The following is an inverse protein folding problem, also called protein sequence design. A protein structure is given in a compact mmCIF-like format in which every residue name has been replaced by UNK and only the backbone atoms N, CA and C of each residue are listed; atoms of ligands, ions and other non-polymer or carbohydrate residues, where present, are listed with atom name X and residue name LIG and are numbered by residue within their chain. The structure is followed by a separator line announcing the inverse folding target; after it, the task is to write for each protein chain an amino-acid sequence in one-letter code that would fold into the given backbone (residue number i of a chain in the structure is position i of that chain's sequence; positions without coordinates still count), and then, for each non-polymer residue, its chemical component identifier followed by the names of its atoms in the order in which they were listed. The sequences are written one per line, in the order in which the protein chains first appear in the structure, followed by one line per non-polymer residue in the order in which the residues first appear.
data_IF_859617369828
#
_entry.id   IF_859617369828
#
_cell.length_a   1.000
_cell.length_b   1.000
_cell.length_c   1.000
_cell.angle_alpha   90.00
_cell.angle_beta   90.00
_cell.angle_gamma   90.00
#
_symmetry.space_group_name_H-M   'P 1'
#
loop_
_entity.id
_entity.type
_entity.pdbx_description
1 polymer ?
#
# COMPACT_ATOMS: atom_id res chain seq x y z
N UNK A 1 4.14 -5.18 9.31
CA UNK A 1 4.58 -3.50 9.34
C UNK A 1 3.83 -3.03 10.41
N UNK A 2 4.11 -2.43 11.57
CA UNK A 2 3.88 -1.43 12.94
C UNK A 2 2.97 -0.54 12.22
N UNK A 3 1.93 -0.52 12.91
CA UNK A 3 1.03 0.97 13.31
C UNK A 3 1.80 2.28 12.91
N UNK A 4 1.57 3.42 12.15
CA UNK A 4 2.45 4.15 11.51
C UNK A 4 2.14 5.50 12.84
N UNK A 5 3.33 5.53 13.47
CA UNK A 5 3.22 7.08 14.45
C UNK A 5 3.26 8.29 13.68
N UNK A 6 2.00 9.03 14.60
CA UNK A 6 1.55 10.09 13.85
C UNK A 6 0.87 10.48 12.92
N UNK A 7 -0.11 9.35 11.93
CA UNK A 7 -1.40 9.44 11.62
C UNK A 7 -2.55 10.34 12.37
N UNK A 8 -2.59 10.17 13.78
CA UNK A 8 -3.27 10.90 14.09
C UNK A 8 -3.92 12.14 13.24
N UNK A 9 -5.36 12.13 13.30
CA UNK A 9 -5.98 12.96 12.27
C UNK A 9 -6.05 13.10 10.58
N UNK A 10 -6.22 11.86 10.47
CA UNK A 10 -6.42 11.65 8.89
C UNK A 10 -7.87 11.62 8.92
N UNK A 11 -8.57 12.89 9.14
CA UNK A 11 -10.18 12.84 9.05
C UNK A 11 -10.53 12.18 7.87
N UNK A 12 -12.12 11.63 7.55
CA UNK A 12 -12.53 10.95 6.57
C UNK A 12 -11.71 9.94 5.79
N UNK A 13 -11.00 9.43 6.35
CA UNK A 13 -9.81 8.24 5.86
C UNK A 13 -9.34 7.27 6.69
N UNK A 14 -9.15 5.66 6.09
CA UNK A 14 -8.41 4.90 6.47
C UNK A 14 -7.12 4.84 6.28
N UNK A 15 -6.11 5.33 5.50
CA UNK A 15 -5.17 4.88 4.62
C UNK A 15 -4.87 6.68 4.11
N UNK A 16 -3.64 6.76 3.45
CA UNK A 16 -3.01 7.85 2.99
C UNK A 16 -3.74 8.29 1.37
N UNK A 17 -4.44 9.56 1.34
CA UNK A 17 -5.07 10.10 0.73
C UNK A 17 -4.76 11.37 0.25
N UNK A 18 -5.11 11.75 -1.45
CA UNK A 18 -4.89 13.29 -1.71
C UNK A 18 -5.69 14.10 -0.98
N UNK A 19 -6.89 13.67 0.04
CA UNK A 19 -7.09 14.49 0.87
C UNK A 19 -6.41 15.00 2.51
N UNK A 20 -5.37 13.47 2.99
CA UNK A 20 -4.86 13.66 3.89
C UNK A 20 -3.53 14.46 3.96
N UNK A 21 -3.27 15.23 5.41
CA UNK A 21 -2.71 16.12 5.73
C UNK A 21 -1.13 15.25 5.36
N UNK A 22 0.02 16.26 4.15
CA UNK A 22 1.14 16.08 4.23
C UNK A 22 1.84 14.97 5.35
N UNK A 23 1.50 15.31 6.47
CA UNK A 23 2.34 14.42 7.19
C UNK A 23 1.71 13.20 7.88
N UNK A 24 0.57 12.48 7.49
CA UNK A 24 0.10 11.48 7.14
C UNK A 24 0.85 10.81 5.95
N UNK A 25 1.17 11.36 4.61
CA UNK A 25 1.65 10.66 3.77
C UNK A 25 3.66 10.15 4.34
N UNK A 26 4.15 11.02 5.02
CA UNK A 26 5.09 11.06 5.39
C UNK A 26 5.28 10.28 6.85
N UNK A 27 4.50 9.52 7.56
CA UNK A 27 4.56 8.93 8.93
C UNK A 27 4.29 7.32 8.03
N UNK A 28 3.24 7.21 7.28
CA UNK A 28 3.75 5.82 6.63
C UNK A 28 4.79 5.72 5.54
N UNK A 29 5.75 6.79 4.86
CA UNK A 29 7.07 5.92 4.32
C UNK A 29 8.27 5.77 5.18
N UNK A 30 7.57 6.50 6.31
CA UNK A 30 9.00 6.86 7.28
C UNK A 30 8.43 5.48 7.81
N UNK A 31 7.34 5.04 8.54
CA UNK A 31 7.12 3.58 9.02
C UNK A 31 7.62 2.98 8.17
N UNK A 32 7.35 2.56 6.88
CA UNK A 32 7.17 1.60 5.80
C UNK A 32 9.23 1.09 5.46
N UNK A 33 9.83 2.43 5.64
CA UNK A 33 11.29 2.66 5.39
C UNK A 33 11.99 1.98 6.85
N UNK A 34 11.22 2.11 8.18
CA UNK A 34 12.15 1.54 9.02
C UNK A 34 11.88 -0.13 9.37
N UNK A 35 10.47 0.01 8.99
CA UNK A 35 10.35 -1.73 8.87
C UNK A 35 11.26 -2.28 8.16
N UNK A 36 11.08 -1.88 6.59
CA UNK A 36 11.92 -2.85 5.44
C UNK A 36 13.32 -2.62 6.07
N UNK A 37 14.40 -1.60 6.20
CA UNK A 37 15.36 -1.86 6.77
C UNK A 37 16.08 -2.33 8.04
N UNK A 38 14.36 -2.52 8.53
CA UNK A 38 14.71 -3.71 10.25
C UNK A 38 14.42 -5.21 9.63
N UNK A 39 13.59 -5.66 8.62
CA UNK A 39 13.39 -6.66 7.96
C UNK A 39 15.11 -7.32 7.41
N UNK A 40 15.26 -6.18 6.30
CA UNK A 40 16.61 -6.85 5.99
C UNK A 40 17.42 -6.57 6.71
N UNK A 41 17.92 -5.92 7.47
CA UNK A 41 19.13 -6.16 8.94
C UNK A 41 19.16 -7.12 9.26
N UNK A 42 17.45 -7.85 9.71
CA UNK A 42 17.52 -8.99 10.68
C UNK A 42 17.56 -10.19 9.39
N UNK A 43 17.29 -10.34 8.47
CA UNK A 43 17.45 -11.14 7.46
C UNK A 43 19.03 -11.64 7.14
N UNK A 44 19.24 -10.52 7.13
CA UNK A 44 21.43 -10.61 6.81
C UNK A 44 21.70 -11.43 7.69
N UNK A 45 21.39 -11.58 9.24
CA UNK A 45 22.11 -12.21 10.07
C UNK A 45 21.40 -13.53 10.11
N UNK A 46 20.40 -14.02 9.19
CA UNK A 46 20.24 -15.37 9.32
C UNK A 46 20.29 -15.92 7.95
N UNK A 47 20.53 -15.41 6.85
CA UNK A 47 21.34 -15.41 5.56
C UNK A 47 22.54 -16.09 5.25
N UNK A 48 22.91 -17.12 4.98
CA UNK A 48 24.42 -17.09 4.60
C UNK A 48 24.78 -16.27 3.44
N UNK A 49 25.80 -15.96 3.99
CA UNK A 49 26.59 -15.33 2.83
C UNK A 49 27.03 -15.87 1.50
N UNK A 50 26.38 -15.10 0.08
CA UNK A 50 26.18 -15.38 -1.13
C UNK A 50 24.76 -16.20 -1.44
N UNK A 51 24.19 -16.75 -0.55
CA UNK A 51 22.72 -17.09 -0.84
C UNK A 51 22.04 -15.75 -1.37
N UNK A 52 20.75 -16.23 -1.40
CA UNK A 52 19.71 -15.67 -2.39
C UNK A 52 18.29 -15.82 -1.22
N UNK A 53 17.86 -14.45 -1.38
CA UNK A 53 16.39 -13.96 -0.85
C UNK A 53 15.54 -13.44 -2.12
N UNK A 54 14.46 -14.52 -2.36
CA UNK A 54 13.43 -13.85 -3.25
C UNK A 54 12.07 -12.93 -2.22
N UNK A 55 12.06 -12.00 -2.70
CA UNK A 55 11.02 -11.09 -2.15
C UNK A 55 9.80 -10.78 -2.45
N UNK A 56 8.14 -11.04 -2.04
CA UNK A 56 7.24 -10.65 -3.27
C UNK A 56 6.41 -9.84 -1.86
N UNK A 57 6.46 -8.95 -2.83
CA UNK A 57 5.28 -8.08 -1.98
C UNK A 57 4.47 -6.88 -2.55
N UNK A 58 3.35 -6.44 -2.24
CA UNK A 58 2.23 -5.33 -3.40
C UNK A 58 3.41 -3.92 -2.87
N UNK A 59 2.58 -3.28 -4.09
CA UNK A 59 3.82 -2.27 -4.18
C UNK A 59 2.67 -1.54 -5.79
N UNK A 60 3.09 -0.03 -6.31
CA UNK A 60 2.45 0.45 -6.59
C UNK A 60 3.46 1.05 -8.09
N UNK A 61 3.40 1.31 -9.13
CA UNK A 61 4.09 1.84 -10.14
C UNK A 61 3.52 3.22 -9.95
N UNK A 62 2.98 3.54 -10.03
CA UNK A 62 2.84 5.07 -9.21
C UNK A 62 3.37 6.18 -8.47
N UNK A 63 4.65 6.89 -9.16
CA UNK A 63 5.29 7.85 -7.90
C UNK A 63 4.63 8.28 -6.70
N UNK A 64 2.91 8.77 -6.91
CA UNK A 64 2.17 9.67 -6.01
C UNK A 64 1.62 8.33 -5.64
N UNK A 65 1.44 8.10 -4.22
CA UNK A 65 1.12 7.09 -3.63
C UNK A 65 -0.25 7.15 -3.39
N UNK A 66 -1.27 8.33 -3.51
CA UNK A 66 -2.39 8.78 -3.14
C UNK A 66 -3.22 8.12 -4.01
N UNK A 67 -2.40 7.86 -5.54
CA UNK A 67 -3.33 7.26 -6.85
C UNK A 67 -2.90 4.98 -6.61
N UNK A 68 -2.47 4.29 -5.35
CA UNK A 68 -2.36 3.44 -5.57
C UNK A 68 -3.75 2.90 -5.47
N UNK A 69 -3.44 1.59 -6.07
CA UNK A 69 -5.04 0.99 -6.44
C UNK A 69 -5.46 0.70 -4.77
N UNK A 70 -4.27 0.84 -3.65
CA UNK A 70 -4.85 0.01 -2.32
C UNK A 70 -5.58 1.56 -1.90
N UNK A 71 -5.53 2.87 -2.35
CA UNK A 71 -6.11 4.18 -1.35
C UNK A 71 -7.61 4.13 -2.90
N UNK A 72 -7.59 3.56 -3.58
CA UNK A 72 -9.05 2.91 -4.11
C UNK A 72 -9.68 2.31 -3.82
N UNK A 73 -9.51 1.16 -3.11
CA UNK A 73 -9.96 0.33 -2.52
C UNK A 73 -10.47 0.91 -0.90
N UNK A 74 -9.54 1.35 -0.27
CA UNK A 74 -9.86 1.80 0.86
C UNK A 74 -10.95 2.84 0.73
N UNK A 75 -11.58 3.86 -0.25
CA UNK A 75 -12.03 4.60 -0.25
C UNK A 75 -13.21 4.38 -0.69
N UNK A 76 -13.00 3.31 -1.62
CA UNK A 76 -14.69 2.38 -1.72
C UNK A 76 -15.44 1.74 -0.52
N UNK A 77 -14.36 0.82 0.19
CA UNK A 77 -14.67 0.19 1.48
C UNK A 77 -14.96 1.63 2.72
N UNK A 78 -14.61 2.54 2.34
CA UNK A 78 -14.91 3.71 3.84
C UNK A 78 -16.67 4.13 2.85
N UNK A 79 -16.96 4.28 1.67
CA UNK A 79 -18.15 4.76 0.86
C UNK A 79 -18.96 3.29 1.31
N UNK A 80 -18.92 2.66 0.91
CA UNK A 80 -19.97 1.33 0.96
C UNK A 80 -20.22 0.86 2.62
N UNK A 81 -19.23 0.79 3.69
CA UNK A 81 -19.54 0.85 4.96
C UNK A 81 -20.15 2.38 6.25
N UNK A 82 -19.70 3.71 5.20
CA UNK A 82 -20.26 5.17 5.79
C UNK A 82 -21.82 5.14 5.54
N UNK A 83 -22.67 4.64 4.32
CA UNK A 83 -23.52 5.08 3.15
C UNK A 83 -22.79 6.23 2.61
N UNK A 84 -21.69 6.67 2.20
CA UNK A 84 -21.14 8.29 1.90
C UNK A 84 -21.15 7.72 0.35
N UNK A 85 -22.52 7.51 -0.30
CA UNK A 85 -22.79 7.83 -1.55
C UNK A 85 -23.08 9.16 -2.11
N UNK A 86 -22.23 9.86 -3.01
CA UNK A 86 -22.57 11.18 -3.52
C UNK A 86 -23.55 11.40 -4.30
N UNK A 87 -24.33 12.93 -3.93
CA UNK A 87 -25.37 13.04 -3.74
C UNK A 87 -26.35 12.57 -5.08
N UNK A 88 -25.54 11.97 -6.12
CA UNK A 88 -26.43 11.67 -7.34
C UNK A 88 -27.06 10.53 -7.62
N UNK A 89 -26.94 9.55 -6.46
CA UNK A 89 -28.32 8.64 -6.04
C UNK A 89 -29.07 8.41 -5.19
N UNK A 90 -29.98 9.49 -5.25
CA UNK A 90 -30.84 10.07 -4.17
C UNK A 90 -31.92 9.26 -4.14
N UNK A 91 -32.26 8.43 -5.10
CA UNK A 91 -33.82 7.32 -5.26
C UNK A 91 -33.80 6.22 -4.57
N UNK A 92 -32.32 5.93 -3.86
CA UNK A 92 -32.17 4.37 -3.37
C UNK A 92 -31.25 4.58 -1.74
N UNK A 93 -32.23 5.37 -0.96
CA UNK A 93 -31.78 5.56 0.59
C UNK A 93 -30.93 3.96 0.88
N UNK A 94 -29.65 3.58 0.80
CA UNK A 94 -29.18 2.61 1.18
C UNK A 94 -29.22 2.82 2.73
N UNK A 95 -29.85 2.44 3.29
CA UNK A 95 -29.13 2.58 5.04
C UNK A 95 -28.16 1.80 5.35
N UNK A 96 -27.17 1.63 4.40
CA UNK A 96 -25.41 1.25 4.47
C UNK A 96 -24.55 2.21 5.27
N UNK A 97 -24.97 2.66 6.58
CA UNK A 97 -23.99 3.34 7.60
C UNK A 97 -23.74 2.26 8.96
N UNK A 98 -22.88 1.55 8.64
CA UNK A 98 -22.98 0.76 9.63
C UNK A 98 -22.03 0.98 10.85
N UNK A 99 -20.58 2.19 9.88
CA UNK A 99 -19.98 1.94 11.03
C UNK A 99 -19.73 3.76 10.89
N UNK A 100 -19.18 4.32 12.56
CA UNK A 100 -19.44 5.69 12.70
C UNK A 100 -18.37 6.03 11.85
N UNK A 101 -18.48 7.84 11.40
CA UNK A 101 -17.52 8.28 11.13
C UNK A 101 -16.49 8.90 12.17
N UNK A 102 -16.41 8.53 13.58
CA UNK A 102 -15.13 8.93 14.69
C UNK A 102 -14.60 7.14 14.56
N UNK A 103 -15.45 6.46 14.59
CA UNK A 103 -14.62 5.20 13.82
C UNK A 103 -13.48 5.29 12.96
N UNK A 104 -13.80 5.46 11.91
CA UNK A 104 -13.39 6.06 10.50
C UNK A 104 -12.08 6.66 11.50
N UNK A 105 -12.10 7.86 11.26
CA UNK A 105 -11.50 9.03 11.78
C UNK A 105 -10.04 8.58 12.61
N UNK A 106 -10.56 7.38 13.89
CA UNK A 106 -9.57 6.82 14.45
C UNK A 106 -8.57 5.96 13.98
N UNK A 107 -9.45 5.35 12.79
CA UNK A 107 -8.65 4.08 12.16
C UNK A 107 -7.77 4.34 11.22
N UNK A 108 -6.37 3.76 11.04
CA UNK A 108 -5.76 3.78 10.28
C UNK A 108 -5.35 2.57 9.88
N UNK A 109 -5.24 2.59 8.62
CA UNK A 109 -4.50 0.49 7.76
C UNK A 109 -3.06 0.60 8.09
N UNK A 110 -2.24 -0.21 8.37
CA UNK A 110 -1.26 -0.18 9.00
C UNK A 110 -0.24 -0.82 7.86
N UNK A 111 -0.35 -0.49 6.76
CA UNK A 111 0.19 -0.86 5.38
C UNK A 111 0.57 0.42 4.35
N UNK A 112 1.74 0.20 3.83
CA UNK A 112 2.08 0.58 2.79
C UNK A 112 2.38 0.17 1.32
N UNK A 113 1.99 0.52 0.28
CA UNK A 113 2.58 0.06 -1.16
C UNK A 113 3.62 1.38 -2.09
N UNK A 114 5.02 0.54 -1.50
CA UNK A 114 6.31 1.71 -1.62
C UNK A 114 6.02 1.51 -3.65
N UNK A 115 6.99 2.26 -3.97
CA UNK A 115 6.98 2.72 -5.64
C UNK A 115 8.29 2.04 -5.54
N UNK A 116 8.57 1.58 -6.57
CA UNK A 116 10.24 1.10 -7.18
C UNK A 116 11.24 1.57 -6.35
N UNK A 117 11.31 3.24 -7.25
CA UNK A 117 12.95 3.46 -6.34
C UNK A 117 13.34 3.71 -5.04
N UNK A 118 11.99 3.55 -4.37
CA UNK A 118 12.14 3.87 -2.53
C UNK A 118 12.64 2.27 -2.13
N UNK A 119 12.03 1.43 -3.26
CA UNK A 119 12.44 0.08 -2.72
C UNK A 119 14.35 0.01 -2.96
N UNK A 120 14.75 0.31 -3.94
CA UNK A 120 15.88 0.14 -4.17
C UNK A 120 17.36 1.25 -3.80
N UNK A 121 16.43 2.43 -3.34
CA UNK A 121 17.14 3.52 -2.60
C UNK A 121 17.32 2.54 -0.87
N UNK A 122 16.07 1.92 -0.27
CA UNK A 122 16.39 1.55 0.62
C UNK A 122 17.48 0.30 1.15
N UNK A 123 17.27 -0.60 -0.27
CA UNK A 123 18.42 -1.76 -0.13
C UNK A 123 19.87 -1.17 -0.36
N UNK A 124 19.72 -0.48 -1.30
CA UNK A 124 21.04 0.57 -1.26
C UNK A 124 21.53 0.89 0.16
N UNK A 125 20.43 1.66 0.84
CA UNK A 125 21.00 2.19 2.02
C UNK A 125 21.40 1.37 3.02
N UNK A 126 20.96 0.24 3.49
CA UNK A 126 20.66 -0.83 4.29
C UNK A 126 22.01 -1.67 4.18
N UNK A 127 22.18 -2.02 3.14
CA UNK A 127 23.41 -2.51 2.07
C UNK A 127 24.27 -3.72 3.06
N UNK A 128 22.98 -4.38 3.38
CA UNK A 128 23.45 -5.93 3.74
C UNK A 128 23.32 -6.67 2.25
N UNK A 129 22.33 -6.69 1.37
CA UNK A 129 21.89 -7.36 0.67
C UNK A 129 22.44 -6.30 -1.09
N UNK A 130 22.95 -7.20 -2.20
CA UNK A 130 23.00 -6.70 -3.40
C UNK A 130 21.66 -7.48 -4.04
N UNK A 131 21.09 -5.91 -4.74
CA UNK A 131 19.37 -6.21 -5.33
C UNK A 131 19.88 -6.93 -6.75
N UNK A 132 19.65 -8.34 -7.21
CA UNK A 132 20.17 -8.50 -8.38
C UNK A 132 19.19 -8.03 -9.35
N UNK A 133 17.58 -8.17 -8.90
CA UNK A 133 16.57 -7.85 -10.28
C UNK A 133 15.61 -7.62 -8.84
N UNK A 134 14.73 -6.53 -9.25
CA UNK A 134 13.50 -5.83 -9.27
C UNK A 134 12.77 -5.57 -10.35
N UNK A 135 11.51 -6.58 -10.37
CA UNK A 135 10.24 -6.93 -11.04
C UNK A 135 9.57 -5.95 -10.54
N UNK A 136 8.17 -5.12 -11.24
CA UNK A 136 7.46 -5.33 -11.08
C UNK A 136 6.10 -5.98 -11.70
N UNK A 137 5.44 -6.94 -11.41
CA UNK A 137 4.47 -7.47 -11.98
C UNK A 137 2.93 -6.69 -11.61
N UNK A 138 2.18 -6.36 -13.05
CA UNK A 138 1.17 -5.61 -12.97
C UNK A 138 0.31 -6.30 -13.23
N UNK A 139 -0.92 -6.73 -12.13
CA UNK A 139 -1.67 -7.47 -12.31
C UNK A 139 -3.47 -6.31 -12.62
N UNK A 140 -3.71 -7.09 -13.63
CA UNK A 140 -5.27 -6.32 -13.65
C UNK A 140 -6.13 -6.92 -13.18
N UNK A 141 -6.74 -6.20 -12.05
CA UNK A 141 -8.30 -6.75 -11.03
C UNK A 141 -9.40 -6.52 -11.85
N UNK A 142 -9.99 -7.07 -12.54
CA UNK A 142 -11.60 -6.85 -12.78
C UNK A 142 -12.46 -7.06 -11.92
N UNK A 143 -13.13 -5.73 -12.14
CA UNK A 143 -14.10 -5.17 -10.49
C UNK A 143 -15.54 -6.36 -10.91
N UNK A 144 -15.62 -7.33 -10.47
CA UNK A 144 -16.55 -8.89 -10.22
C UNK A 144 -17.79 -7.65 -9.52
N UNK A 145 -18.28 -7.19 -10.26
CA UNK A 145 -19.37 -6.60 -9.68
C UNK A 145 -20.85 -7.89 -10.14
N UNK A 146 -21.06 -8.47 -9.44
CA UNK A 146 -22.46 -9.40 -9.06
C UNK A 146 -23.88 -8.88 -10.51
N UNK A 147 -23.98 -10.02 -11.03
CA UNK A 147 -25.18 -8.91 -12.32
C UNK A 147 -25.95 -8.61 -11.49
N UNK A 148 -26.13 -7.05 -11.95
CA UNK A 148 -27.67 -6.54 -12.24
C UNK A 148 -27.15 -5.88 -13.53
N UNK A 149 -28.54 -6.48 -14.82
CA UNK A 149 -27.95 -6.59 -16.25
C UNK A 149 -28.55 -4.44 -16.13
N UNK A 150 -28.01 -3.64 -17.36
CA UNK A 150 -28.28 -2.83 -17.35
C UNK A 150 -27.73 -1.56 -17.18
N UNK A 151 -25.66 -1.30 -17.19
CA UNK A 151 -25.01 0.38 -17.14
C UNK A 151 -24.45 -0.16 -18.09
N UNK A 152 -23.96 0.36 -19.20
CA UNK A 152 -23.19 0.07 -20.11
C UNK A 152 -21.68 1.18 -19.91
N UNK A 153 -21.38 0.87 -18.91
CA UNK A 153 -19.72 1.58 -18.84
C UNK A 153 -18.93 1.03 -18.36
N UNK A 154 -18.17 0.88 -19.44
CA UNK A 154 -16.55 -0.24 -19.36
C UNK A 154 -16.19 0.31 -18.02
N UNK A 155 -15.89 -0.64 -16.95
CA UNK A 155 -15.37 -0.68 -15.81
C UNK A 155 -14.29 -0.36 -16.23
N UNK A 156 -13.37 0.45 -15.36
CA UNK A 156 -11.85 1.09 -16.05
C UNK A 156 -11.42 -0.10 -15.09
N UNK A 157 -10.77 -0.91 -15.71
CA UNK A 157 -9.55 -2.20 -15.44
C UNK A 157 -8.22 -1.31 -14.32
N UNK A 158 -8.69 -1.92 -13.08
CA UNK A 158 -7.67 -1.74 -11.99
C UNK A 158 -6.45 -2.60 -11.78
N UNK A 159 -5.53 -1.52 -11.80
CA UNK A 159 -4.07 -2.42 -11.85
C UNK A 159 -3.61 -2.55 -10.57
N UNK A 160 -3.12 -3.80 -10.17
CA UNK A 160 -2.44 -4.40 -9.13
C UNK A 160 -0.96 -4.25 -9.33
N UNK A 161 0.17 -3.48 -8.61
CA UNK A 161 1.50 -3.95 -8.85
C UNK A 161 1.61 -4.88 -7.50
N UNK A 162 2.49 -5.93 -7.83
CA UNK A 162 3.21 -6.91 -7.16
C UNK A 162 4.45 -7.09 -7.34
N UNK A 163 5.77 -6.15 -6.25
CA UNK A 163 6.88 -6.12 -6.48
C UNK A 163 7.36 -7.68 -6.29
N UNK A 164 8.17 -7.72 -7.36
CA UNK A 164 9.59 -9.46 -6.59
C UNK A 164 11.03 -8.69 -6.90
N UNK A 165 11.62 -8.78 -5.39
CA UNK A 165 12.78 -8.61 -5.63
C UNK A 165 13.38 -10.24 -5.59
N UNK A 166 14.76 -9.92 -6.47
CA UNK A 166 15.88 -10.93 -5.80
C UNK A 166 17.06 -9.73 -5.41
N UNK A 167 17.47 -10.61 -3.88
CA UNK A 167 18.15 -10.38 -3.18
C UNK A 167 19.67 -11.37 -2.96
N UNK A 168 20.75 -10.73 -3.26
CA UNK A 168 22.00 -11.86 -2.85
C UNK A 168 22.71 -11.21 -1.56
N UNK A 169 22.66 -11.95 -0.85
CA UNK A 169 23.14 -11.48 0.37
C UNK A 169 25.21 -11.20 0.32
N UNK A 170 24.97 -9.87 0.89
CA UNK A 170 26.35 -9.47 0.48
C UNK A 170 27.50 -10.12 1.68
N UNK A 171 28.86 -10.25 1.15
CA UNK A 171 29.98 -10.80 1.36
C UNK A 171 30.22 -9.99 2.56
N UNK A 172 29.87 -9.93 3.83
CA UNK A 172 30.30 -9.04 4.58
C UNK A 172 32.08 -9.52 5.05
N UNK A 173 32.36 -8.14 4.65
CA UNK A 173 33.81 -8.01 4.79
C UNK A 173 33.88 -7.55 6.75
N UNK A 174 34.29 -8.81 7.26
CA UNK A 174 34.11 -8.34 8.86
C UNK A 174 35.69 -7.80 8.89
N UNK A 175 35.42 -6.44 8.93
CA UNK A 175 36.73 -5.52 9.81
C UNK A 175 36.78 -5.87 11.19
#
# INVERSE_FOLDING_TARGET
MSVPEGPENNKGNVYMSKTSPPKVLEAYSKQFHRDFITFLHLRSKEIIPGEQMVLTFAGTSLQDPTYSQFEMEAQTYIRQSSGRFEKEEKEHPCECGLVKEADIDSFNIPFYTPYRDEVEAIIQKEGSFNLQSLKVLEETVEDVRNHNENECLSDKQKIRGTFSAKLISSWRLYN
#
